data_IF_221220739532
#
_entry.id   IF_221220739532
#
_cell.length_a   1.000
_cell.length_b   1.000
_cell.length_c   1.000
_cell.angle_alpha   90.00
_cell.angle_beta   90.00
_cell.angle_gamma   90.00
#
_symmetry.space_group_name_H-M   'P 1'
#
loop_
_entity.id
_entity.type
_entity.pdbx_description
1 polymer ?
#
# COMPACT_ATOMS: atom_id res chain seq x y z
N UNK A 1 17.76 -18.47 -3.72
CA UNK A 1 17.61 -17.20 -3.78
C UNK A 1 17.26 -16.39 -2.46
N UNK A 2 17.22 -15.66 -2.32
CA UNK A 2 17.20 -14.73 -1.00
C UNK A 2 15.87 -13.79 -0.98
N UNK A 3 14.73 -13.86 -0.15
CA UNK A 3 13.74 -12.95 -0.42
C UNK A 3 13.84 -11.50 -0.32
N UNK A 4 13.09 -10.87 -1.07
CA UNK A 4 13.39 -9.04 -1.19
C UNK A 4 13.35 -8.87 0.33
N UNK A 5 14.38 -7.79 0.58
CA UNK A 5 14.37 -6.86 1.81
C UNK A 5 12.92 -6.43 2.43
N UNK A 6 12.59 -6.88 3.22
CA UNK A 6 11.61 -5.66 3.43
C UNK A 6 11.11 -5.92 5.05
N UNK A 7 10.17 -5.39 5.74
CA UNK A 7 9.60 -5.28 7.02
C UNK A 7 8.36 -5.98 7.17
N UNK A 8 8.12 -6.02 8.38
CA UNK A 8 6.54 -6.34 8.45
C UNK A 8 5.29 -5.68 9.82
N UNK A 9 4.45 -5.36 9.35
CA UNK A 9 3.33 -5.33 10.11
C UNK A 9 2.84 -6.36 11.52
N UNK A 10 2.00 -5.35 12.47
CA UNK A 10 1.63 -6.30 13.78
C UNK A 10 0.41 -6.83 12.71
N UNK A 11 -0.10 -6.58 11.65
CA UNK A 11 -1.53 -7.50 10.53
C UNK A 11 -0.69 -8.44 10.40
N UNK A 12 0.21 -9.17 10.14
CA UNK A 12 0.77 -10.29 9.56
C UNK A 12 0.97 -9.72 7.79
N UNK A 13 1.20 -9.06 7.67
CA UNK A 13 1.57 -7.77 5.90
C UNK A 13 3.20 -7.83 6.25
N UNK A 14 3.73 -8.15 5.41
CA UNK A 14 4.79 -7.82 4.78
C UNK A 14 4.69 -6.50 3.75
N UNK A 15 5.77 -6.03 4.04
CA UNK A 15 6.08 -4.67 3.43
C UNK A 15 7.38 -4.58 2.33
N UNK A 16 7.46 -4.94 1.23
CA UNK A 16 9.11 -4.82 0.50
C UNK A 16 9.58 -3.35 0.30
N UNK A 17 10.84 -3.40 1.02
CA UNK A 17 11.60 -2.46 0.65
C UNK A 17 11.59 -1.52 -0.48
N UNK A 18 11.24 -0.32 -0.99
CA UNK A 18 11.63 0.71 -2.48
C UNK A 18 12.46 0.42 -2.56
N UNK A 19 13.54 0.56 -1.73
CA UNK A 19 15.11 0.72 -2.23
C UNK A 19 15.94 -0.54 -2.72
N UNK A 20 14.99 -1.85 -2.03
CA UNK A 20 15.57 -3.49 -2.55
C UNK A 20 14.84 -4.13 -3.67
N UNK A 21 14.32 -3.11 -4.77
CA UNK A 21 13.96 -3.45 -5.86
C UNK A 21 14.41 -3.89 -6.61
N UNK A 22 15.33 -4.80 -7.39
CA UNK A 22 15.99 -5.28 -8.68
C UNK A 22 15.40 -4.07 -9.57
N UNK A 23 16.48 -3.41 -10.38
CA UNK A 23 16.39 -2.43 -11.21
C UNK A 23 15.62 -3.40 -13.19
N UNK A 24 16.39 -4.55 -12.88
CA UNK A 24 15.99 -5.84 -13.95
C UNK A 24 14.85 -6.27 -13.92
N UNK A 25 13.76 -6.35 -14.44
CA UNK A 25 12.33 -7.37 -14.57
C UNK A 25 12.04 -8.70 -14.30
N UNK A 26 13.25 -8.97 -15.22
CA UNK A 26 13.04 -10.16 -14.91
C UNK A 26 13.79 -10.87 -13.62
N UNK A 27 14.76 -10.53 -13.36
CA UNK A 27 15.46 -10.51 -12.12
C UNK A 27 14.56 -10.34 -10.96
N UNK A 28 14.01 -8.92 -10.92
CA UNK A 28 12.41 -8.47 -9.79
C UNK A 28 11.41 -9.95 -9.94
N UNK A 29 10.90 -10.31 -11.18
CA UNK A 29 10.02 -11.32 -10.94
C UNK A 29 10.22 -12.43 -10.14
N UNK A 30 11.24 -13.26 -10.57
CA UNK A 30 12.10 -14.29 -10.45
C UNK A 30 12.31 -13.87 -8.41
N UNK A 31 12.77 -12.94 -8.29
CA UNK A 31 13.02 -12.82 -7.06
C UNK A 31 11.40 -12.45 -5.86
N UNK A 32 10.60 -12.21 -6.77
CA UNK A 32 9.14 -11.34 -5.92
C UNK A 32 8.38 -13.46 -6.22
N UNK A 33 8.43 -14.19 -7.23
CA UNK A 33 8.18 -15.08 -7.20
C UNK A 33 8.75 -16.43 -5.92
N UNK A 34 10.00 -15.93 -5.48
CA UNK A 34 10.66 -17.24 -4.44
C UNK A 34 10.32 -16.31 -3.69
N UNK A 35 9.97 -14.78 -2.66
CA UNK A 35 9.83 -14.56 -2.15
C UNK A 35 8.54 -14.43 -1.40
N UNK A 36 7.10 -14.68 -2.48
CA UNK A 36 5.98 -14.91 -2.41
C UNK A 36 5.81 -16.42 -1.70
N UNK A 37 6.53 -17.64 -1.94
CA UNK A 37 6.69 -18.34 -1.23
C UNK A 37 7.01 -18.72 -0.06
N UNK A 38 8.32 -18.11 0.08
CA UNK A 38 8.81 -17.97 1.49
C UNK A 38 7.97 -17.43 2.42
N UNK A 39 7.11 -16.20 2.08
CA UNK A 39 6.07 -15.58 3.31
C UNK A 39 5.40 -15.97 3.05
N UNK A 40 4.50 -16.94 2.19
CA UNK A 40 3.70 -17.93 2.74
C UNK A 40 3.88 -19.25 3.27
N UNK A 41 4.59 -19.59 3.53
CA UNK A 41 5.51 -20.65 4.09
C UNK A 41 5.79 -19.70 5.94
N UNK A 42 5.92 -19.04 5.71
CA UNK A 42 6.22 -17.97 7.43
C UNK A 42 5.21 -17.80 7.51
N UNK A 43 3.81 -17.79 7.29
CA UNK A 43 2.42 -17.69 7.39
C UNK A 43 2.02 -16.33 7.21
N UNK A 44 2.62 -15.30 6.21
CA UNK A 44 2.15 -13.91 6.44
C UNK A 44 0.62 -13.88 5.64
N UNK A 45 0.12 -12.96 5.39
CA UNK A 45 -1.32 -12.73 5.09
C UNK A 45 -1.37 -11.86 3.93
N UNK A 46 -0.46 -10.80 4.16
CA UNK A 46 -0.35 -9.74 2.62
C UNK A 46 0.74 -9.21 2.29
N UNK A 47 0.98 -9.22 1.09
CA UNK A 47 1.96 -8.51 1.17
C UNK A 47 1.86 -7.07 0.43
N UNK A 48 2.27 -5.60 0.29
CA UNK A 48 2.60 -4.47 -0.18
C UNK A 48 3.66 -4.35 -0.79
N UNK A 49 3.74 -3.88 -1.80
CA UNK A 49 4.46 -3.60 -3.32
C UNK A 49 4.53 -2.20 -3.20
N UNK A 50 5.23 -1.58 -2.79
CA UNK A 50 5.14 0.42 -3.25
C UNK A 50 6.44 0.10 -4.45
N UNK A 51 5.76 0.38 -5.62
CA UNK A 51 6.86 0.43 -6.61
C UNK A 51 6.82 2.42 -7.23
N UNK A 52 8.33 2.80 -7.43
CA UNK A 52 8.54 4.22 -7.09
C UNK A 52 8.35 4.38 -8.65
N UNK A 53 8.04 5.21 -9.09
CA UNK A 53 7.63 6.17 -10.68
C UNK A 53 8.64 5.63 -11.72
N UNK A 54 10.14 5.84 -11.04
CA UNK A 54 11.09 5.43 -11.70
C UNK A 54 11.49 4.19 -12.21
N UNK A 55 11.01 3.14 -11.13
CA UNK A 55 10.85 1.45 -11.37
C UNK A 55 9.47 1.16 -12.39
N UNK A 56 8.61 2.28 -12.49
CA UNK A 56 7.24 1.52 -13.52
C UNK A 56 6.98 0.21 -14.46
N UNK A 57 8.79 -0.17 -15.11
CA UNK A 57 8.84 -1.14 -15.87
C UNK A 57 8.69 -2.18 -14.78
N UNK A 58 8.72 -2.90 -13.51
CA UNK A 58 8.68 -3.64 -12.58
C UNK A 58 6.92 -3.96 -12.24
N UNK A 59 5.52 -2.99 -12.60
CA UNK A 59 4.54 -3.01 -12.29
C UNK A 59 3.87 -4.27 -13.50
N UNK A 60 4.15 -4.49 -14.44
CA UNK A 60 3.97 -5.51 -15.20
C UNK A 60 4.07 -6.82 -14.30
N UNK A 61 5.62 -7.09 -14.03
CA UNK A 61 5.94 -8.39 -13.59
C UNK A 61 5.09 -8.68 -11.97
N UNK A 62 4.91 -7.70 -11.45
CA UNK A 62 3.78 -7.74 -10.03
C UNK A 62 2.38 -8.19 -10.45
N UNK A 63 1.79 -7.33 -11.23
CA UNK A 63 0.35 -7.70 -11.96
C UNK A 63 0.78 -9.50 -12.10
N UNK A 64 1.21 -9.87 -12.83
CA UNK A 64 1.52 -11.37 -13.84
C UNK A 64 1.73 -12.04 -12.44
N UNK A 65 1.93 -11.72 -11.50
CA UNK A 65 2.24 -12.63 -10.20
C UNK A 65 0.99 -12.22 -9.39
N UNK A 66 -0.22 -11.55 -10.09
CA UNK A 66 -1.06 -11.49 -9.20
C UNK A 66 -1.76 -10.08 -8.47
N UNK A 67 -0.32 -9.49 -8.30
CA UNK A 67 -0.88 -8.32 -7.20
C UNK A 67 -1.60 -7.33 -8.07
N UNK A 68 -2.42 -6.82 -7.49
CA UNK A 68 -3.34 -5.72 -7.71
C UNK A 68 -3.53 -4.22 -7.14
N UNK A 69 -3.64 -3.32 -7.82
CA UNK A 69 -3.72 -2.11 -7.25
C UNK A 69 -4.06 -1.49 -6.27
N UNK A 70 -3.71 -0.22 -5.62
CA UNK A 70 -4.41 -0.03 -4.09
C UNK A 70 -4.88 0.99 -4.63
N UNK A 71 -3.24 1.94 -4.26
CA UNK A 71 -3.84 3.53 -4.91
C UNK A 71 -2.57 3.85 -5.36
N UNK A 72 -1.89 4.85 -5.87
CA UNK A 72 -0.86 6.07 -6.33
C UNK A 72 -0.97 6.91 -5.62
N UNK A 73 0.72 7.53 -5.25
CA UNK A 73 0.76 9.05 -5.26
C UNK A 73 1.03 9.32 -6.36
N UNK A 74 1.82 10.93 -6.18
CA UNK A 74 2.72 11.17 -7.59
C UNK A 74 4.06 10.65 -8.17
N UNK A 75 4.51 9.95 -6.91
CA UNK A 75 5.85 9.18 -7.04
C UNK A 75 5.88 7.86 -7.30
N UNK A 76 4.56 7.09 -6.95
CA UNK A 76 5.15 5.71 -6.57
C UNK A 76 3.54 5.09 -6.83
N UNK A 77 2.98 3.32 -7.29
CA UNK A 77 2.17 2.80 -7.14
C UNK A 77 2.08 1.90 -6.16
N UNK A 78 0.95 1.76 -5.04
CA UNK A 78 1.06 0.94 -4.45
C UNK A 78 0.14 -0.26 -4.70
N UNK A 79 0.78 -1.62 -4.66
CA UNK A 79 -0.36 -2.96 -4.80
C UNK A 79 0.03 -3.90 -3.85
N UNK A 80 -1.35 -4.59 -3.89
CA UNK A 80 -1.17 -5.53 -2.89
C UNK A 80 -1.27 -7.27 -3.20
N UNK A 81 -1.23 -8.04 -2.74
CA UNK A 81 -1.12 -9.38 -2.78
C UNK A 81 -1.46 -10.34 -1.65
N UNK A 82 -2.62 -10.96 -1.91
CA UNK A 82 -2.70 -11.57 -0.83
C UNK A 82 -2.53 -13.62 -1.11
N UNK A 83 -1.54 -13.36 0.26
CA UNK A 83 -0.82 -14.73 0.10
C UNK A 83 -1.49 -16.07 0.85
N UNK A 84 -2.63 -15.42 1.60
CA UNK A 84 -4.22 -16.06 2.16
C UNK A 84 -5.36 -15.36 1.49
N UNK A 85 -5.95 -16.01 1.01
CA UNK A 85 -7.30 -15.80 0.19
C UNK A 85 -8.51 -15.27 1.24
N UNK A 86 -8.92 -14.54 1.24
CA UNK A 86 -9.81 -13.25 1.89
C UNK A 86 -9.14 -12.61 3.01
N UNK A 87 -7.75 -12.58 3.22
CA UNK A 87 -7.31 -11.22 4.12
C UNK A 87 -7.38 -10.21 3.86
N UNK A 88 -7.99 -9.76 5.23
CA UNK A 88 -8.14 -8.37 5.01
C UNK A 88 -7.31 -6.73 4.46
N UNK A 89 -7.57 -6.63 3.67
CA UNK A 89 -6.58 -4.92 2.78
C UNK A 89 -7.52 -3.67 3.41
N UNK A 90 -6.88 -3.15 3.84
CA UNK A 90 -7.85 -1.84 4.42
C UNK A 90 -7.91 -1.25 3.08
N UNK A 91 -8.93 -0.64 2.73
CA UNK A 91 -9.24 0.36 1.66
C UNK A 91 -8.60 1.24 1.78
N UNK A 92 -8.12 2.03 0.31
CA UNK A 92 -7.56 3.31 0.48
C UNK A 92 -8.81 4.34 0.64
N UNK A 93 -8.12 5.62 1.04
CA UNK A 93 -8.75 6.40 1.56
C UNK A 93 -9.91 7.06 0.42
N UNK A 94 -11.28 6.73 0.62
CA UNK A 94 -12.24 7.19 -0.39
C UNK A 94 -13.01 8.36 0.12
N UNK A 95 -13.02 8.46 1.04
CA UNK A 95 -13.92 9.90 1.49
C UNK A 95 -13.11 11.25 2.35
N UNK A 96 -14.03 12.15 2.11
CA UNK A 96 -13.61 13.47 2.92
C UNK A 96 -14.15 13.48 4.09
N UNK A 97 -13.42 13.58 5.31
CA UNK A 97 -14.14 13.93 6.42
C UNK A 97 -14.32 15.84 6.82
N UNK A 98 -15.60 15.76 6.79
CA UNK A 98 -15.61 17.33 7.03
C UNK A 98 -16.03 17.17 8.63
N UNK A 99 -15.57 18.32 9.10
CA UNK A 99 -16.30 18.15 10.67
C UNK A 99 -16.74 19.93 11.08
N UNK A 100 -17.92 19.80 11.18
CA UNK A 100 -18.32 21.52 11.69
C UNK A 100 -18.32 22.16 12.92
N UNK A 101 -18.16 23.18 13.43
CA UNK A 101 -18.03 23.71 14.91
C UNK A 101 -19.21 23.91 15.24
N UNK A 102 -19.67 24.17 16.32
CA UNK A 102 -21.06 25.20 16.58
C UNK A 102 -20.81 25.70 17.57
N UNK A 103 -20.23 26.96 18.27
CA UNK A 103 -20.19 27.77 18.99
C UNK A 103 -21.12 29.03 19.20
N UNK A 104 -21.65 28.76 20.81
CA UNK A 104 -22.64 29.87 20.86
C UNK A 104 -21.79 30.76 22.43
N UNK A 105 -22.48 31.80 22.36
CA UNK A 105 -21.62 32.38 23.40
C UNK A 105 -23.07 33.08 24.47
N UNK A 106 -22.50 33.79 25.77
CA UNK A 106 -23.75 33.70 26.94
C UNK A 106 -25.08 34.65 26.36
N UNK A 107 -24.89 35.33 25.08
CA UNK A 107 -25.76 36.03 24.71
C UNK A 107 -26.75 35.16 23.37
N UNK A 108 -26.48 33.83 23.25
CA UNK A 108 -26.84 33.03 22.86
C UNK A 108 -27.10 33.33 20.87
N UNK A 109 -25.87 33.91 20.47
CA UNK A 109 -25.44 33.89 19.16
C UNK A 109 -24.66 33.17 19.28
N UNK A 110 -25.00 32.16 17.86
CA UNK A 110 -23.87 31.71 16.46
C UNK A 110 -22.51 32.05 15.63
N UNK A 111 -21.39 31.62 16.10
CA UNK A 111 -20.23 32.35 15.46
C UNK A 111 -20.55 31.72 13.84
N UNK A 112 -20.28 32.49 13.07
CA UNK A 112 -20.43 32.51 11.41
C UNK A 112 -18.81 32.82 10.61
N UNK A 113 -18.95 32.34 9.33
CA UNK A 113 -17.58 32.95 9.09
C UNK A 113 -18.06 33.00 7.55
N UNK A 114 -17.08 34.27 6.97
CA UNK A 114 -18.04 34.41 5.42
C UNK A 114 -15.84 34.38 4.38
N UNK A 115 -16.17 33.53 3.35
CA UNK A 115 -14.79 33.68 2.59
C UNK A 115 -14.88 35.38 1.73
N UNK A 116 -13.63 35.27 1.71
CA UNK A 116 -13.52 36.78 0.51
C UNK A 116 -13.82 36.42 -0.45
#
# INVERSE_FOLDING_TARGET
>A
MQAINSTTNRFGGVLILPEALPDDPETFAAQLHHSLASWRAEGFLVVWLEVPIAKSKLIHEAVEQGFAFHHSGDGYLMLTYQLVADSFIPPYSTHYIGAGGVVINDREELLVVSER
#
